data_IF_629207844660
#
_entry.id   IF_629207844660
#
_cell.length_a   1.000
_cell.length_b   1.000
_cell.length_c   1.000
_cell.angle_alpha   90.00
_cell.angle_beta   90.00
_cell.angle_gamma   90.00
#
_symmetry.space_group_name_H-M   'P 1'
#
loop_
_entity.id
_entity.type
_entity.pdbx_description
1 polymer ?
#
# COMPACT_ATOMS: atom_id res chain seq x y z
N UNK A 1 0.06 -17.57 -4.63
CA UNK A 1 0.94 -16.89 -3.55
C UNK A 1 -0.17 -16.75 -2.43
N UNK A 2 -1.48 -15.83 -2.29
CA UNK A 2 -1.84 -14.79 -1.50
C UNK A 2 -2.32 -16.25 -0.23
N UNK A 3 -2.25 -15.57 1.24
CA UNK A 3 -2.70 -16.50 2.07
C UNK A 3 -1.42 -17.82 2.56
N UNK A 4 -0.46 -17.19 1.77
CA UNK A 4 0.75 -18.68 2.08
C UNK A 4 1.96 -17.72 2.56
N UNK A 5 2.63 -18.35 3.19
CA UNK A 5 4.01 -18.00 3.80
C UNK A 5 4.56 -16.88 2.79
N UNK A 6 5.18 -16.06 2.94
CA UNK A 6 6.21 -15.84 2.36
C UNK A 6 7.51 -15.94 2.24
N UNK A 7 7.90 -16.35 0.81
CA UNK A 7 9.35 -16.96 0.96
C UNK A 7 10.71 -16.42 1.43
N UNK A 8 11.26 -16.75 2.37
CA UNK A 8 12.38 -15.87 3.02
C UNK A 8 13.57 -15.85 2.22
N UNK A 9 13.82 -14.88 2.72
CA UNK A 9 14.90 -14.49 1.67
C UNK A 9 16.59 -13.63 2.59
N UNK A 10 17.11 -13.25 2.54
CA UNK A 10 18.22 -11.86 3.13
C UNK A 10 19.31 -11.86 1.71
N UNK A 11 19.23 -10.43 1.24
CA UNK A 11 19.81 -10.00 0.32
C UNK A 11 20.28 -8.45 1.18
N UNK A 12 22.08 -7.63 0.04
CA UNK A 12 22.78 -7.07 0.43
C UNK A 12 21.99 -5.98 0.64
N UNK A 13 22.10 -4.82 1.79
CA UNK A 13 21.48 -3.40 1.22
C UNK A 13 22.25 -2.11 0.85
N UNK A 14 22.05 -0.75 1.10
CA UNK A 14 23.33 -0.06 0.08
C UNK A 14 24.53 -0.71 0.52
N UNK A 15 24.54 -0.47 2.31
CA UNK A 15 26.25 -0.72 2.60
C UNK A 15 26.46 -2.19 2.49
N UNK A 16 25.90 -3.05 1.40
CA UNK A 16 26.18 -4.33 1.96
C UNK A 16 26.29 -5.34 2.96
N UNK A 17 24.98 -4.68 4.30
CA UNK A 17 24.97 -5.88 5.06
C UNK A 17 23.82 -6.48 4.31
N UNK A 18 23.36 -7.46 5.27
CA UNK A 18 22.34 -8.68 5.03
C UNK A 18 21.41 -7.89 5.67
N UNK A 19 20.01 -7.69 4.71
CA UNK A 19 18.83 -8.01 5.39
C UNK A 19 17.73 -8.84 5.26
N UNK A 20 17.06 -9.51 5.67
CA UNK A 20 16.40 -10.68 5.56
C UNK A 20 14.99 -10.30 5.63
N UNK A 21 14.01 -10.76 5.30
CA UNK A 21 12.93 -10.45 5.43
C UNK A 21 11.92 -10.77 6.85
N UNK A 22 12.37 -11.69 7.52
CA UNK A 22 12.36 -11.72 8.86
C UNK A 22 12.36 -10.90 9.85
N UNK A 23 13.33 -9.80 9.83
CA UNK A 23 14.09 -8.83 10.54
C UNK A 23 12.83 -8.16 10.57
N UNK A 24 11.77 -8.15 9.90
CA UNK A 24 10.53 -7.00 10.17
C UNK A 24 9.67 -7.84 10.45
N UNK A 25 9.53 -9.16 11.07
CA UNK A 25 8.40 -9.36 11.86
C UNK A 25 7.56 -8.95 13.00
N UNK A 26 6.74 -9.09 13.01
CA UNK A 26 5.26 -8.30 13.39
C UNK A 26 4.92 -6.69 13.02
N UNK A 27 5.97 -6.56 12.22
CA UNK A 27 5.44 -5.69 10.95
C UNK A 27 4.79 -5.95 9.88
N UNK A 28 3.82 -5.24 9.36
CA UNK A 28 3.35 -5.17 7.71
C UNK A 28 4.59 -4.88 6.65
N UNK A 29 4.38 -5.46 5.91
CA UNK A 29 5.99 -5.72 5.05
C UNK A 29 5.27 -4.94 3.31
N UNK A 30 5.58 -3.50 2.95
CA UNK A 30 5.01 -3.52 1.42
C UNK A 30 7.10 -4.06 0.91
N UNK A 31 6.50 -5.45 -0.12
CA UNK A 31 7.79 -5.66 -0.93
C UNK A 31 7.30 -5.48 -1.91
N UNK A 32 7.89 -4.38 -2.96
CA UNK A 32 7.99 -4.71 -4.46
C UNK A 32 9.61 -4.89 -5.31
N UNK A 33 9.40 -5.35 -6.40
CA UNK A 33 10.54 -5.35 -7.48
C UNK A 33 9.97 -4.55 -8.30
N UNK A 34 11.16 -3.63 -8.50
CA UNK A 34 11.01 -2.82 -9.82
C UNK A 34 12.64 -3.34 -10.89
N UNK A 35 12.65 -2.96 -12.22
CA UNK A 35 13.30 -3.05 -13.55
C UNK A 35 14.80 -2.80 -13.08
N UNK A 36 14.74 -1.37 -12.64
CA UNK A 36 16.05 -0.99 -12.63
C UNK A 36 16.19 0.83 -12.23
N UNK A 37 17.31 0.69 -11.49
CA UNK A 37 17.40 2.29 -10.52
C UNK A 37 17.63 3.62 -11.61
N UNK A 38 17.33 4.57 -11.81
CA UNK A 38 17.64 5.52 -12.26
C UNK A 38 17.04 5.83 -13.89
N UNK A 39 15.93 4.61 -13.59
CA UNK A 39 14.58 4.88 -15.05
C UNK A 39 13.57 5.78 -14.39
N UNK A 40 12.55 6.35 -15.12
CA UNK A 40 11.92 7.28 -15.01
C UNK A 40 10.31 6.82 -14.33
N UNK A 41 10.07 5.57 -14.21
CA UNK A 41 8.99 5.37 -13.49
C UNK A 41 9.77 4.20 -12.38
N UNK A 42 10.85 3.69 -12.24
CA UNK A 42 11.38 3.17 -11.24
C UNK A 42 11.37 4.28 -9.93
N UNK A 43 12.54 5.50 -10.62
CA UNK A 43 12.81 6.97 -10.21
C UNK A 43 11.08 7.50 -9.48
N UNK A 44 9.97 7.60 -10.24
CA UNK A 44 8.80 7.96 -9.81
C UNK A 44 8.44 6.56 -8.63
N UNK A 45 8.04 5.80 -8.51
CA UNK A 45 8.18 4.57 -7.85
C UNK A 45 8.56 4.92 -6.59
N UNK A 46 9.66 4.95 -6.51
CA UNK A 46 10.66 5.14 -5.21
C UNK A 46 10.27 6.05 -4.67
N UNK A 47 10.33 7.62 -5.69
CA UNK A 47 10.12 8.61 -4.63
C UNK A 47 8.47 9.05 -4.03
N UNK A 48 7.61 8.35 -4.83
CA UNK A 48 6.20 8.08 -4.16
C UNK A 48 6.08 7.55 -2.78
N UNK A 49 7.12 6.10 -3.37
CA UNK A 49 6.92 5.21 -2.10
C UNK A 49 7.78 6.34 -0.97
N UNK A 50 8.50 7.08 -1.09
CA UNK A 50 9.55 8.03 -0.05
C UNK A 50 8.37 9.05 0.52
N UNK A 51 7.69 9.36 -0.54
CA UNK A 51 6.80 10.86 -0.02
C UNK A 51 5.81 9.94 1.39
N UNK A 52 5.25 8.75 0.86
CA UNK A 52 4.43 8.29 1.27
C UNK A 52 4.57 7.41 2.82
N UNK A 53 5.96 7.47 2.84
CA UNK A 53 6.84 6.86 4.13
C UNK A 53 6.23 6.90 5.53
N UNK A 54 6.10 8.30 5.48
CA UNK A 54 5.26 8.45 7.28
C UNK A 54 3.90 8.26 7.55
N UNK A 55 3.11 7.75 5.98
CA UNK A 55 1.93 6.91 6.48
C UNK A 55 1.72 5.27 6.48
N UNK A 56 3.42 5.20 5.45
CA UNK A 56 2.92 3.37 6.31
C UNK A 56 3.87 3.34 7.78
N UNK A 57 4.40 3.87 7.98
CA UNK A 57 4.73 3.72 9.79
C UNK A 57 4.01 3.73 10.53
N UNK A 58 2.82 5.29 10.14
CA UNK A 58 1.80 5.26 10.90
C UNK A 58 0.61 3.53 10.92
N UNK A 59 0.86 2.75 9.72
CA UNK A 59 0.38 1.35 9.57
C UNK A 59 1.15 0.35 10.57
N UNK A 60 2.37 0.91 11.14
CA UNK A 60 3.40 -0.26 11.00
C UNK A 60 3.59 -1.13 9.83
N UNK A 61 4.03 -0.34 9.02
CA UNK A 61 4.49 -1.14 7.70
C UNK A 61 5.69 -0.64 6.92
N UNK A 62 6.80 -1.40 6.96
CA UNK A 62 8.15 -1.20 6.19
C UNK A 62 7.88 -1.20 5.08
N UNK A 63 8.56 -0.38 3.87
CA UNK A 63 8.81 -0.41 2.76
C UNK A 63 9.83 -0.58 2.35
N UNK A 64 10.22 -2.33 1.43
CA UNK A 64 11.01 -3.07 1.03
C UNK A 64 11.22 -2.90 -0.68
N UNK A 65 11.93 -2.13 -1.51
CA UNK A 65 12.70 -2.25 -3.27
C UNK A 65 13.50 -2.96 -2.83
N UNK A 66 13.59 -4.26 -4.18
CA UNK A 66 14.10 -4.90 -4.55
C UNK A 66 14.61 -4.81 -6.51
N UNK A 67 15.56 -4.88 -6.34
CA UNK A 67 16.03 -4.77 -7.96
C UNK A 67 17.11 -5.27 -7.95
N UNK A 68 17.96 -6.21 -9.37
CA UNK A 68 18.95 -6.74 -9.72
C UNK A 68 20.49 -5.63 -9.65
N UNK A 69 20.24 -3.99 -9.24
CA UNK A 69 21.32 -3.78 -9.30
C UNK A 69 22.01 -3.69 -7.83
N UNK A 70 23.19 -3.66 -8.38
CA UNK A 70 24.32 -3.87 -7.38
C UNK A 70 23.87 -2.41 -5.70
N UNK A 71 24.40 -3.00 -4.53
CA UNK A 71 24.18 -2.11 -3.09
C UNK A 71 24.86 -0.60 -3.66
N UNK A 72 26.10 -0.41 -4.18
CA UNK A 72 26.71 0.23 -4.49
C UNK A 72 25.79 1.54 -6.00
N UNK A 73 24.85 0.88 -6.40
CA UNK A 73 24.18 1.70 -7.52
C UNK A 73 23.01 1.90 -6.36
N UNK A 74 22.40 1.07 -5.60
CA UNK A 74 21.15 1.96 -4.88
C UNK A 74 21.78 2.93 -4.05
N UNK A 75 22.96 2.72 -3.53
CA UNK A 75 23.56 3.66 -2.58
C UNK A 75 23.48 5.36 -3.05
N UNK A 76 24.30 5.15 -4.79
CA UNK A 76 24.18 6.26 -5.44
C UNK A 76 22.46 6.51 -5.55
N UNK A 77 21.69 5.73 -6.16
CA UNK A 77 20.39 6.16 -5.98
C UNK A 77 19.65 7.18 -5.26
N UNK A 78 20.20 6.56 -3.83
CA UNK A 78 19.04 6.89 -2.40
C UNK A 78 19.46 8.68 -2.36
N UNK A 79 21.05 8.31 -2.58
CA UNK A 79 21.61 9.26 -1.80
C UNK A 79 20.94 10.38 -3.29
N UNK A 80 21.26 10.53 -4.41
CA UNK A 80 20.70 11.06 -5.50
C UNK A 80 19.35 11.83 -5.65
N UNK A 81 18.58 10.87 -5.02
CA UNK A 81 16.91 11.35 -4.86
C UNK A 81 16.38 11.48 -3.35
N UNK A 82 17.48 11.50 -2.69
CA UNK A 82 17.13 11.83 -1.09
C UNK A 82 15.58 10.71 -0.86
N UNK A 83 16.42 9.90 -1.14
CA UNK A 83 15.46 8.35 -0.88
C UNK A 83 15.24 7.89 0.33
N UNK A 84 13.91 7.98 1.07
CA UNK A 84 14.03 7.37 2.78
C UNK A 84 13.38 6.09 2.92
N UNK A 85 13.64 4.91 1.59
CA UNK A 85 12.96 3.19 1.93
C UNK A 85 14.49 2.84 1.98
N UNK A 86 13.93 1.71 1.99
CA UNK A 86 15.04 0.40 2.21
C UNK A 86 15.26 0.06 0.77
N UNK A 87 16.17 -0.30 0.20
CA UNK A 87 16.81 -1.06 -1.27
C UNK A 87 17.43 -2.44 -1.13
N UNK A 88 17.18 -3.19 -1.22
CA UNK A 88 17.95 -4.22 -1.14
C UNK A 88 18.53 -5.05 -3.20
N UNK A 89 19.87 -5.66 -2.86
CA UNK A 89 20.46 -6.51 -4.65
C UNK A 89 19.96 -7.73 -4.41
N UNK A 90 19.65 -7.71 -5.43
CA UNK A 90 19.19 -9.40 -6.10
C UNK A 90 20.00 -9.59 -7.30
N UNK A 91 21.42 -8.86 -7.50
CA UNK A 91 21.98 -8.95 -8.38
C UNK A 91 22.02 -10.35 -9.09
N UNK A 92 21.64 -11.50 -8.53
CA UNK A 92 21.43 -13.05 -9.18
C UNK A 92 20.18 -13.32 -9.18
N UNK A 93 18.86 -12.20 -9.19
CA UNK A 93 17.51 -12.68 -9.55
C UNK A 93 16.77 -14.13 -8.86
N UNK A 94 17.82 -14.41 -7.63
CA UNK A 94 17.21 -16.03 -6.89
C UNK A 94 15.89 -15.08 -6.31
N UNK A 95 16.01 -13.89 -5.65
CA UNK A 95 14.68 -13.45 -4.95
C UNK A 95 13.84 -13.24 -5.62
N UNK A 96 14.06 -12.44 -6.99
CA UNK A 96 13.26 -11.93 -8.04
C UNK A 96 12.19 -13.69 -8.47
N UNK A 97 13.15 -14.59 -8.52
CA UNK A 97 12.24 -16.04 -9.27
C UNK A 97 11.85 -16.89 -7.96
N UNK A 98 11.67 -16.49 -6.86
CA UNK A 98 11.20 -17.02 -5.29
C UNK A 98 9.60 -16.57 -5.52
N UNK A 99 9.88 -15.10 -5.93
CA UNK A 99 8.45 -14.39 -6.10
C UNK A 99 8.08 -14.59 -6.91
N UNK A 100 8.52 -15.11 -8.32
CA UNK A 100 7.49 -14.87 -9.57
C UNK A 100 7.44 -13.45 -10.10
N UNK A 101 8.67 -12.54 -10.28
CA UNK A 101 8.71 -11.31 -10.13
C UNK A 101 9.61 -11.17 -11.52
N UNK A 102 10.46 -12.32 -11.63
CA UNK A 102 11.00 -12.86 -13.23
C UNK A 102 10.57 -13.19 -13.83
N UNK A 103 10.57 -12.84 -15.32
CA UNK A 103 9.44 -13.49 -16.86
C UNK A 103 9.69 -12.75 -18.15
N UNK A 104 9.31 -13.87 -18.55
CA UNK A 104 9.43 -12.95 -20.17
C UNK A 104 8.87 -11.87 -20.65
N UNK A 105 9.92 -10.79 -21.40
CA UNK A 105 8.97 -9.72 -21.82
C UNK A 105 9.40 -9.90 -23.21
N UNK A 106 8.11 -9.29 -24.03
CA UNK A 106 8.62 -8.76 -25.60
C UNK A 106 8.26 -7.33 -25.89
N UNK A 107 9.75 -7.01 -26.43
CA UNK A 107 9.80 -5.43 -27.03
C UNK A 107 10.23 -5.32 -27.99
N UNK A 108 9.26 -5.17 -29.52
CA UNK A 108 9.80 -4.98 -30.66
C UNK A 108 10.02 -6.71 -31.38
N UNK A 109 8.98 -7.34 -30.96
CA UNK A 109 9.31 -8.76 -31.48
C UNK A 109 10.26 -9.69 -31.07
N UNK A 110 11.09 -9.34 -30.15
CA UNK A 110 12.20 -9.64 -29.02
C UNK A 110 11.86 -10.51 -27.93
N UNK A 111 11.93 -11.49 -27.72
CA UNK A 111 11.54 -11.96 -26.20
C UNK A 111 13.51 -11.88 -25.78
N UNK A 112 13.08 -11.36 -23.97
CA UNK A 112 13.62 -11.35 -23.08
C UNK A 112 13.43 -11.69 -21.56
N UNK A 113 14.04 -12.14 -20.88
CA UNK A 113 13.53 -12.20 -19.04
C UNK A 113 14.13 -11.03 -18.42
N UNK A 114 13.36 -10.65 -17.62
CA UNK A 114 13.20 -9.74 -17.26
C UNK A 114 12.51 -9.39 -16.20
N UNK A 115 12.54 -8.01 -14.99
CA UNK A 115 12.01 -7.91 -13.46
C UNK A 115 10.58 -7.51 -14.13
N UNK A 116 9.50 -8.14 -14.10
CA UNK A 116 8.09 -7.65 -13.78
C UNK A 116 7.51 -7.05 -12.43
N UNK A 117 7.43 -5.69 -12.87
CA UNK A 117 7.20 -4.99 -11.82
C UNK A 117 5.95 -5.31 -11.04
N UNK A 118 6.31 -5.76 -9.82
CA UNK A 118 5.15 -6.40 -8.81
C UNK A 118 5.24 -5.89 -7.61
N UNK A 119 4.16 -6.00 -6.77
CA UNK A 119 4.00 -5.46 -5.23
C UNK A 119 3.24 -6.83 -4.88
N UNK A 120 3.96 -6.80 -3.14
CA UNK A 120 3.17 -7.78 -2.10
C UNK A 120 3.23 -6.80 -0.99
N UNK A 121 1.28 -7.27 -0.50
CA UNK A 121 1.45 -6.75 1.10
C UNK A 121 1.70 -8.03 1.81
N UNK A 122 2.87 -7.73 2.98
CA UNK A 122 2.97 -9.17 3.56
C UNK A 122 2.83 -8.61 5.23
N UNK A 123 1.70 -9.70 5.52
CA UNK A 123 1.35 -9.08 6.97
C UNK A 123 2.11 -9.59 8.11
N UNK A 124 2.02 -8.97 9.94
CA UNK A 124 2.91 -9.17 10.67
C UNK A 124 3.19 -10.87 10.62
N UNK A 125 2.41 -11.91 10.71
CA UNK A 125 2.60 -13.15 10.68
C UNK A 125 3.56 -13.61 9.49
N UNK A 126 4.14 -12.95 8.47
CA UNK A 126 4.75 -13.49 7.01
C UNK A 126 3.99 -14.44 6.24
N UNK A 127 2.28 -13.83 6.17
CA UNK A 127 1.78 -14.13 4.71
C UNK A 127 1.33 -13.24 4.22
N UNK A 128 1.64 -13.68 2.93
CA UNK A 128 0.94 -12.68 1.86
C UNK A 128 -0.52 -12.35 1.63
N UNK A 129 -1.30 -11.08 1.87
CA UNK A 129 -2.50 -10.63 1.73
C UNK A 129 -2.61 -10.42 0.81
N UNK A 130 -1.85 -9.62 -0.34
CA UNK A 130 -2.28 -9.32 -1.57
C UNK A 130 -1.11 -8.84 -2.36
N UNK A 131 -1.43 -9.04 -3.82
CA UNK A 131 -0.19 -9.06 -4.92
C UNK A 131 -0.81 -7.86 -6.06
N UNK A 132 0.12 -6.72 -6.17
CA UNK A 132 -0.39 -6.48 -7.96
C UNK A 132 0.89 -7.11 -8.59
N UNK A 133 0.87 -7.38 -9.89
CA UNK A 133 1.58 -7.81 -10.72
C UNK A 133 1.48 -6.86 -12.18
N UNK A 134 2.41 -6.81 -12.60
CA UNK A 134 2.49 -6.05 -14.24
C UNK A 134 2.35 -4.31 -13.60
N UNK A 135 2.80 -3.82 -12.26
CA UNK A 135 2.19 -2.73 -12.16
C UNK A 135 2.56 -1.44 -12.74
N UNK A 136 1.21 -0.74 -13.12
CA UNK A 136 1.47 0.86 -13.37
C UNK A 136 1.90 1.51 -12.53
N UNK A 137 3.18 2.23 -12.68
CA UNK A 137 3.46 3.47 -11.72
C UNK A 137 2.62 4.19 -11.01
N UNK A 138 1.88 4.69 -12.34
CA UNK A 138 1.19 6.29 -11.50
C UNK A 138 -0.42 6.19 -10.94
N UNK A 139 -0.11 6.31 -9.50
CA UNK A 139 -1.38 6.06 -8.62
C UNK A 139 -1.16 5.03 -7.77
N UNK A 140 0.20 4.26 -7.78
CA UNK A 140 -0.01 2.68 -7.66
C UNK A 140 0.61 2.83 -6.03
N UNK A 141 1.10 3.74 -5.40
CA UNK A 141 1.85 3.70 -4.30
C UNK A 141 0.48 3.93 -3.26
N UNK A 142 -0.65 4.90 -3.68
CA UNK A 142 -1.59 5.18 -3.00
C UNK A 142 -2.89 4.05 -3.05
N UNK A 143 -2.65 3.55 -3.80
CA UNK A 143 -3.48 2.23 -3.51
C UNK A 143 -2.88 1.37 -2.86
N UNK A 144 -1.37 0.49 -2.87
CA UNK A 144 -1.35 0.35 -1.67
C UNK A 144 -1.19 0.44 -0.36
N UNK A 145 -1.45 1.58 -0.32
CA UNK A 145 -1.42 2.27 1.58
C UNK A 145 -2.87 2.00 1.76
N UNK A 146 -3.87 2.33 0.24
CA UNK A 146 -5.31 2.04 0.83
C UNK A 146 -5.71 0.70 0.74
N UNK A 147 -5.09 -0.04 -0.08
CA UNK A 147 -5.31 -1.36 0.53
C UNK A 147 -4.62 -2.01 2.00
N UNK A 148 -3.78 -1.65 2.43
CA UNK A 148 -3.08 -2.28 3.42
C UNK A 148 -3.87 -1.67 4.67
N UNK A 149 -4.69 -0.81 4.60
CA UNK A 149 -5.15 0.27 5.83
C UNK A 149 -6.76 -0.94 5.60
N UNK A 150 -7.27 -1.54 4.62
CA UNK A 150 -8.24 -2.42 4.36
C UNK A 150 -8.02 -3.71 5.00
N UNK A 151 -6.76 -4.25 4.34
CA UNK A 151 -6.82 -5.49 5.21
C UNK A 151 -6.37 -5.18 7.00
N UNK A 152 -5.65 -4.72 7.08
CA UNK A 152 -5.74 -4.02 8.92
C UNK A 152 -6.93 -4.09 9.45
N UNK A 153 -8.28 -3.93 8.84
CA UNK A 153 -9.61 -3.75 9.40
C UNK A 153 -9.63 -2.47 9.69
N UNK A 154 -9.20 -1.35 8.94
CA UNK A 154 -9.71 -0.39 8.34
C UNK A 154 -10.81 -0.03 7.48
N UNK A 155 -11.79 -0.04 8.10
CA UNK A 155 -13.15 0.77 6.80
C UNK A 155 -12.53 1.43 5.92
N UNK A 156 -12.74 0.93 4.94
CA UNK A 156 -12.24 1.35 3.60
C UNK A 156 -13.44 2.55 3.82
N UNK A 157 -13.09 4.28 3.02
CA UNK A 157 -14.03 5.44 3.28
C UNK A 157 -15.52 5.03 2.32
N UNK A 158 -15.50 4.10 1.53
CA UNK A 158 -16.74 3.78 0.86
C UNK A 158 -17.30 2.67 1.78
N UNK A 159 -16.79 1.66 2.44
CA UNK A 159 -17.15 0.97 3.75
C UNK A 159 -17.83 1.97 4.90
N UNK A 160 -16.77 2.96 5.35
CA UNK A 160 -17.57 3.97 6.35
C UNK A 160 -18.81 4.70 5.88
N UNK A 161 -18.73 4.76 4.90
CA UNK A 161 -19.86 5.62 4.27
C UNK A 161 -21.45 4.83 4.25
N UNK A 162 -21.12 3.60 3.69
CA UNK A 162 -22.20 2.63 3.91
C UNK A 162 -22.42 2.60 4.84
N UNK A 163 -21.69 2.47 6.32
CA UNK A 163 -22.01 2.15 7.80
C UNK A 163 -22.78 3.96 8.44
N UNK A 164 -22.27 4.23 7.63
CA UNK A 164 -22.98 5.72 8.27
C UNK A 164 -25.15 5.88 7.56
N UNK A 165 -24.61 5.91 6.24
CA UNK A 165 -25.67 5.27 5.97
C UNK A 165 -26.78 4.59 6.25
N UNK A 166 -26.50 3.64 6.69
CA UNK A 166 -26.87 2.22 7.43
C UNK A 166 -27.74 2.70 8.75
N UNK A 167 -26.69 3.30 9.48
CA UNK A 167 -27.03 3.79 10.69
C UNK A 167 -28.46 4.77 10.98
N UNK A 168 -28.23 6.00 9.46
CA UNK A 168 -29.09 6.83 9.23
C UNK A 168 -30.60 6.30 8.81
N UNK A 169 -30.10 4.97 7.97
CA UNK A 169 -31.28 4.49 7.26
C UNK A 169 -32.45 3.66 8.46
N UNK A 170 -31.26 3.00 9.09
CA UNK A 170 -32.54 1.99 10.25
C UNK A 170 -32.72 2.58 11.42
N UNK A 171 -32.00 3.74 11.63
CA UNK A 171 -32.65 4.57 12.75
C UNK A 171 -33.62 5.10 12.80
N UNK A 172 -34.55 6.02 11.54
CA UNK A 172 -35.64 6.73 11.09
C UNK A 172 -35.78 8.15 11.62
N UNK A 173 -34.58 8.58 12.21
CA UNK A 173 -35.06 9.80 13.32
C UNK A 173 -33.64 10.66 12.99
N UNK A 174 -33.79 11.88 13.02
CA UNK A 174 -32.09 13.32 13.55
C UNK A 174 -31.37 12.41 14.16
N UNK A 175 -30.15 11.99 13.80
CA UNK A 175 -28.89 12.03 14.72
C UNK A 175 -27.80 13.37 14.65
N UNK A 176 -27.75 12.61 16.09
CA UNK A 176 -25.61 13.82 15.84
C UNK A 176 -24.95 13.03 15.47
N UNK A 177 -23.60 13.42 15.05
CA UNK A 177 -22.88 12.68 14.15
C UNK A 177 -22.02 11.86 15.26
N UNK A 178 -21.80 13.08 17.04
CA UNK A 178 -21.31 11.39 17.91
C UNK A 178 -22.25 10.33 17.75
N UNK A 179 -23.50 10.49 17.93
CA UNK A 179 -24.35 9.28 18.20
C UNK A 179 -24.17 8.40 17.08
N UNK A 180 -23.95 8.26 15.81
CA UNK A 180 -23.58 7.96 14.20
C UNK A 180 -22.39 7.44 14.75
N UNK A 181 -21.37 8.10 14.85
CA UNK A 181 -20.03 7.51 15.22
C UNK A 181 -20.52 6.82 16.20
N UNK A 182 -20.75 6.29 17.46
CA UNK A 182 -20.87 5.18 18.80
C UNK A 182 -22.02 4.11 18.30
N UNK A 183 -22.62 4.46 17.79
CA UNK A 183 -23.53 3.21 16.47
C UNK A 183 -22.34 2.51 15.51
N UNK A 184 -21.96 3.31 14.77
CA UNK A 184 -21.06 2.68 13.47
C UNK A 184 -19.88 2.64 14.37
N UNK A 185 -19.28 2.31 15.31
CA UNK A 185 -18.03 2.11 15.44
C UNK A 185 -17.01 2.88 14.91
N UNK A 186 -17.17 4.09 14.54
CA UNK A 186 -16.22 4.90 14.07
C UNK A 186 -15.73 6.51 14.56
N UNK A 187 -14.74 6.47 14.86
CA UNK A 187 -14.38 8.01 15.16
C UNK A 187 -15.66 9.19 14.77
N UNK A 188 -15.31 9.86 15.77
CA UNK A 188 -16.35 11.38 15.38
C UNK A 188 -16.07 12.23 14.41
N UNK A 189 -14.73 12.38 14.68
CA UNK A 189 -14.34 12.90 13.25
C UNK A 189 -14.13 12.63 12.19
N UNK A 190 -13.76 11.15 11.95
CA UNK A 190 -14.41 10.68 10.61
C UNK A 190 -15.80 11.14 9.81
N UNK A 191 -16.71 10.26 11.08
CA UNK A 191 -18.42 10.88 10.81
C UNK A 191 -18.30 11.74 10.45
N UNK A 192 -17.99 12.97 10.85
CA UNK A 192 -18.28 14.48 10.53
C UNK A 192 -17.77 14.67 9.07
N UNK A 193 -16.36 14.70 8.89
CA UNK A 193 -16.15 14.32 7.08
C UNK A 193 -16.85 13.64 6.42
N UNK A 194 -17.73 12.39 6.39
CA UNK A 194 -18.46 11.77 5.96
C UNK A 194 -20.04 12.11 5.60
N UNK A 195 -20.31 12.63 6.86
CA UNK A 195 -21.49 13.28 6.30
C UNK A 195 -21.94 14.83 6.13
N UNK A 196 -20.26 15.28 6.13
CA UNK A 196 -20.23 16.79 5.37
C UNK A 196 -20.14 16.04 3.56
N UNK A 197 -19.53 15.70 3.78
CA UNK A 197 -19.44 14.85 1.99
C UNK A 197 -21.26 14.22 1.29
N UNK A 198 -21.60 13.38 2.09
CA UNK A 198 -23.08 12.72 2.08
C UNK A 198 -24.09 14.13 1.83
N UNK A 199 -23.90 15.31 2.54
CA UNK A 199 -24.45 16.61 2.35
C UNK A 199 -24.64 17.38 0.79
N UNK A 200 -23.01 17.00 0.65
CA UNK A 200 -23.11 17.67 -0.93
C UNK A 200 -23.51 16.95 -1.60
N UNK A 201 -23.74 15.29 -1.38
CA UNK A 201 -24.22 14.78 -2.65
C UNK A 201 -25.73 14.47 -2.38
N UNK A 202 -26.83 15.21 -1.25
CA UNK A 202 -27.80 15.98 -1.20
C UNK A 202 -28.72 14.73 -0.74
N UNK A 203 -27.36 13.53 0.23
CA UNK A 203 -27.97 12.46 0.58
C UNK A 203 -28.30 12.36 2.07
N UNK A 204 -27.91 14.10 2.80
CA UNK A 204 -28.30 14.08 4.12
C UNK A 204 -28.35 15.70 4.10
N UNK A 205 -29.50 15.90 5.04
CA UNK A 205 -29.91 17.48 5.21
C UNK A 205 -29.13 18.49 6.22
N UNK A 206 -28.21 18.16 7.24
CA UNK A 206 -27.49 18.77 7.92
C UNK A 206 -26.89 17.73 8.39
N UNK A 207 -25.27 18.55 9.11
CA UNK A 207 -24.25 18.04 9.13
C UNK A 207 -24.50 17.86 10.98
N UNK A 208 -25.37 18.67 11.62
CA UNK A 208 -25.56 18.97 13.02
C UNK A 208 -26.52 17.81 13.30
N UNK A 209 -27.42 18.27 12.99
CA UNK A 209 -28.25 16.84 12.92
C UNK A 209 -28.93 16.42 11.45
N UNK A 210 -28.16 15.19 11.45
CA UNK A 210 -28.43 14.24 10.33
C UNK A 210 -29.55 13.09 10.06
N UNK A 211 -30.14 13.56 8.68
CA UNK A 211 -31.21 12.18 8.87
C UNK A 211 -30.86 11.87 7.26
N UNK A 212 -31.52 10.59 6.45
CA UNK A 212 -31.30 10.15 5.76
C UNK A 212 -32.44 10.82 4.50
N UNK A 213 -31.78 11.25 3.55
CA UNK A 213 -32.75 11.66 2.48
C UNK A 213 -33.06 10.83 1.22
N UNK A 214 -34.13 10.04 0.98
CA UNK A 214 -34.33 9.31 -0.14
C UNK A 214 -34.17 9.76 -1.33
N UNK A 215 -33.78 9.63 -2.21
CA UNK A 215 -33.48 10.49 -3.46
C UNK A 215 -34.96 10.08 -4.48
#
# INVERSE_FOLDING_TARGET
MIDKKAPNFCLPDKDGNMTCLNDFKGQWIVLYFYPKDNTPGCTREALDFSQYREDFDKENAVIIGISKDSSMKHKKFIEKYKLNIILLSDEEHKVHELYGAWGKKKNYGKEYYGTIRTTFLIDPEGKIRHVWRKVKVNGHVKQVLEKLKELKGGIIMEDKVKLVLDVLKNEGKEMRPGEIAKKAGLDSKEVSKIIKKLKEEGKVESPKRCYYKAK
#
